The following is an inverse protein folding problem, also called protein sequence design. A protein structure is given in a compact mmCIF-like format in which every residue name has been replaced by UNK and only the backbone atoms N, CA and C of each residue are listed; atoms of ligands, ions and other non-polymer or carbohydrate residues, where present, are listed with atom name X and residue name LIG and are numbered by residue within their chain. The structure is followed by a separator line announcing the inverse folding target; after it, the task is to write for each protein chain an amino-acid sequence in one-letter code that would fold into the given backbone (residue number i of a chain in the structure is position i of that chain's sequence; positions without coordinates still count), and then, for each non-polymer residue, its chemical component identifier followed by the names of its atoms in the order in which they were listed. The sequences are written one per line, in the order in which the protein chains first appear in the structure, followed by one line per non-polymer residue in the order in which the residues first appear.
data_IF_760865463462
#
_entry.id   IF_760865463462
#
_cell.length_a   1.000
_cell.length_b   1.000
_cell.length_c   1.000
_cell.angle_alpha   90.00
_cell.angle_beta   90.00
_cell.angle_gamma   90.00
#
_symmetry.space_group_name_H-M   'P 1'
#
loop_
_entity.id
_entity.type
_entity.pdbx_description
1 polymer ?
#
# COMPACT_ATOMS: atom_id res chain seq x y z
N UNK A 1 18.16 11.48 44.58
CA UNK A 1 17.23 12.67 43.20
C UNK A 1 17.91 12.65 42.02
N UNK A 2 17.47 12.00 41.15
CA UNK A 2 17.73 11.53 39.50
C UNK A 2 17.54 12.91 39.14
N UNK A 3 18.52 13.97 39.04
CA UNK A 3 18.58 14.80 37.79
C UNK A 3 17.99 13.70 36.57
N UNK A 4 16.80 13.87 35.83
CA UNK A 4 16.21 13.83 34.88
C UNK A 4 17.12 14.74 33.54
N UNK A 5 17.87 13.99 33.03
CA UNK A 5 18.24 15.24 31.89
C UNK A 5 17.37 15.69 31.06
N UNK A 6 17.09 16.95 31.01
CA UNK A 6 16.35 17.58 30.17
C UNK A 6 16.86 17.45 28.61
N UNK A 7 16.10 16.60 27.67
CA UNK A 7 16.35 16.51 26.42
C UNK A 7 15.90 17.46 26.06
N UNK A 8 17.58 17.96 24.82
CA UNK A 8 17.27 19.15 24.37
C UNK A 8 15.98 19.60 23.53
N UNK A 9 15.60 20.54 23.16
CA UNK A 9 14.35 21.25 22.17
C UNK A 9 14.05 20.13 21.33
N UNK A 10 12.70 19.40 21.58
CA UNK A 10 12.55 18.88 20.90
C UNK A 10 12.33 19.57 19.18
N UNK A 11 13.38 19.18 18.43
CA UNK A 11 12.88 19.72 16.93
C UNK A 11 12.30 18.48 15.95
N UNK A 12 11.09 19.91 15.32
CA UNK A 12 10.02 18.74 14.90
C UNK A 12 10.10 19.54 13.41
N UNK A 13 10.28 19.10 11.89
CA UNK A 13 10.35 19.82 10.68
C UNK A 13 9.35 19.20 10.31
N UNK A 14 8.50 20.06 9.29
CA UNK A 14 6.92 20.11 8.70
C UNK A 14 7.13 18.79 7.66
N UNK A 15 8.71 18.58 6.95
CA UNK A 15 8.53 17.39 6.20
C UNK A 15 8.81 16.07 7.24
N UNK A 16 9.39 16.23 8.25
CA UNK A 16 9.16 15.06 9.09
C UNK A 16 7.50 14.49 9.73
N UNK A 17 6.73 15.03 9.55
CA UNK A 17 5.19 15.21 10.17
C UNK A 17 4.44 14.59 8.84
N UNK A 18 4.81 14.97 7.22
CA UNK A 18 4.42 14.29 6.15
C UNK A 18 5.14 13.67 5.91
N UNK A 19 6.52 12.76 6.64
CA UNK A 19 6.58 11.90 5.98
C UNK A 19 5.73 10.59 7.11
N UNK A 20 5.67 10.93 8.31
CA UNK A 20 4.83 10.31 9.08
C UNK A 20 2.98 10.99 8.92
N UNK A 21 2.70 11.50 8.42
CA UNK A 21 1.46 11.48 7.97
C UNK A 21 1.11 10.34 7.05
N UNK A 22 2.09 10.29 5.66
CA UNK A 22 1.95 9.15 4.48
C UNK A 22 2.25 7.23 5.11
N UNK A 23 3.33 7.72 6.00
CA UNK A 23 2.92 5.94 6.54
C UNK A 23 2.06 5.81 7.20
N UNK A 24 1.20 6.92 8.14
CA UNK A 24 -0.12 6.46 8.94
C UNK A 24 -1.11 6.33 8.34
N UNK A 25 -1.02 7.24 6.88
CA UNK A 25 -2.34 6.95 6.16
C UNK A 25 -2.02 5.73 5.31
N UNK A 26 -0.68 5.17 4.69
CA UNK A 26 -0.83 3.83 4.35
C UNK A 26 -0.79 2.67 5.10
N UNK A 27 -0.29 3.04 6.22
CA UNK A 27 -0.82 1.80 7.17
C UNK A 27 -2.20 1.98 7.46
N UNK A 28 -3.02 2.74 7.84
CA UNK A 28 -4.73 2.62 7.83
C UNK A 28 -5.29 1.78 6.54
N UNK A 29 -4.50 2.30 5.29
CA UNK A 29 -5.13 1.31 4.05
C UNK A 29 -4.64 0.18 4.35
N UNK A 30 -3.53 -0.33 4.47
CA UNK A 30 -2.85 -2.03 4.95
C UNK A 30 -3.88 -2.19 6.34
N UNK A 31 -4.02 -1.54 6.83
CA UNK A 31 -4.73 -2.02 8.23
C UNK A 31 -6.65 -2.59 7.42
N UNK A 32 -6.92 -1.80 6.67
CA UNK A 32 -8.58 -2.39 5.81
C UNK A 32 -8.45 -3.13 4.92
N UNK A 33 -7.25 -3.27 4.04
CA UNK A 33 -7.07 -4.45 3.48
C UNK A 33 -6.92 -6.17 4.48
N UNK A 34 -6.08 -5.87 4.69
CA UNK A 34 -5.55 -6.99 5.71
C UNK A 34 -7.01 -7.40 6.79
N UNK A 35 -7.37 -6.50 7.03
CA UNK A 35 -9.24 -7.11 7.75
C UNK A 35 -9.89 -7.73 6.53
N UNK A 36 -10.05 -7.18 5.39
CA UNK A 36 -10.44 -7.95 4.46
C UNK A 36 -10.14 -9.36 4.35
N UNK A 37 -8.98 -9.48 4.14
CA UNK A 37 -8.26 -10.64 3.86
C UNK A 37 -8.87 -11.34 4.87
N UNK A 38 -8.64 -11.22 6.07
CA UNK A 38 -8.93 -11.98 7.23
C UNK A 38 -10.70 -12.31 7.69
N UNK A 39 -11.45 -11.60 7.21
CA UNK A 39 -12.34 -11.89 7.31
C UNK A 39 -12.63 -12.90 5.72
N UNK A 40 -12.19 -12.83 4.95
CA UNK A 40 -12.47 -14.03 3.78
C UNK A 40 -12.07 -15.25 4.09
N UNK A 41 -10.70 -15.27 4.43
CA UNK A 41 -9.63 -16.51 4.86
C UNK A 41 -11.08 -17.00 6.17
N UNK A 42 -11.06 -16.32 7.45
CA UNK A 42 -12.01 -16.58 8.35
C UNK A 42 -13.39 -18.13 7.84
N UNK A 43 -13.98 -16.96 6.79
CA UNK A 43 -15.31 -17.95 5.81
C UNK A 43 -14.74 -19.16 4.97
N UNK A 44 -13.41 -18.75 4.59
CA UNK A 44 -13.03 -19.93 3.76
C UNK A 44 -12.52 -21.68 4.92
N UNK A 45 -11.80 -20.80 5.74
CA UNK A 45 -11.59 -21.73 7.14
C UNK A 45 -12.42 -22.74 7.59
N UNK A 46 -13.72 -21.83 8.02
CA UNK A 46 -15.10 -22.35 8.43
C UNK A 46 -15.99 -23.60 7.38
N UNK A 47 -15.69 -22.65 5.95
CA UNK A 47 -16.05 -24.13 4.85
C UNK A 47 -15.62 -25.01 4.75
N UNK A 48 -14.19 -25.27 5.17
CA UNK A 48 -13.23 -26.70 5.40
C UNK A 48 -13.56 -27.07 6.54
N UNK A 49 -13.43 -26.70 7.43
CA UNK A 49 -13.60 -27.26 8.66
C UNK A 49 -14.80 -27.77 9.20
N UNK A 50 -16.09 -27.20 9.06
CA UNK A 50 -17.23 -28.01 9.09
C UNK A 50 -17.88 -29.14 8.91
N UNK A 51 -17.46 -29.50 7.39
CA UNK A 51 -17.26 -30.48 6.60
C UNK A 51 -16.41 -31.64 6.90
N UNK A 52 -15.27 -31.15 7.12
CA UNK A 52 -14.49 -32.43 8.10
C UNK A 52 -15.10 -32.69 9.22
N UNK A 53 -15.22 -31.44 10.15
CA UNK A 53 -15.82 -32.46 11.70
C UNK A 53 -16.96 -33.05 11.50
N UNK A 54 -18.06 -33.15 10.71
CA UNK A 54 -19.45 -33.63 10.26
C UNK A 54 -19.00 -34.94 10.03
N UNK A 55 -18.41 -34.84 8.69
CA UNK A 55 -17.95 -35.97 8.24
C UNK A 55 -17.23 -37.38 9.03
N UNK A 56 -15.96 -36.84 9.81
CA UNK A 56 -15.34 -37.34 11.26
C UNK A 56 -16.20 -37.47 12.18
N UNK A 57 -16.82 -36.94 12.62
CA UNK A 57 -18.04 -37.59 13.62
C UNK A 57 -19.22 -38.71 13.40
N UNK A 58 -19.58 -38.19 12.08
CA UNK A 58 -20.08 -39.87 11.72
C UNK A 58 -19.69 -40.71 11.43
N UNK A 59 -18.33 -40.69 10.60
CA UNK A 59 -17.75 -42.16 10.35
C UNK A 59 -17.12 -42.14 11.56
N UNK A 60 -16.71 -41.58 12.77
CA UNK A 60 -16.42 -41.89 13.44
C UNK A 60 -17.62 -42.86 14.69
N UNK A 61 -18.76 -42.05 14.37
CA UNK A 61 -19.71 -43.01 15.37
C UNK A 61 -19.98 -44.20 14.42
N UNK A 62 -19.97 -44.08 13.10
CA UNK A 62 -20.61 -45.41 12.37
C UNK A 62 -19.34 -46.27 12.45
N UNK A 63 -17.80 -45.95 12.67
CA UNK A 63 -16.87 -47.06 12.87
C UNK A 63 -17.55 -47.73 14.71
N UNK A 64 -17.85 -46.93 15.78
CA UNK A 64 -18.38 -47.34 16.74
C UNK A 64 -19.25 -48.52 16.75
N UNK A 65 -20.41 -47.78 15.90
CA UNK A 65 -21.87 -48.55 15.55
C UNK A 65 -21.57 -50.05 14.56
N UNK A 66 -20.37 -50.33 14.20
CA UNK A 66 -20.53 -50.88 13.33
C UNK A 66 -21.71 -52.39 13.39
N UNK A 67 -21.17 -53.18 14.03
CA UNK A 67 -22.40 -54.50 14.61
C UNK A 67 -23.23 -54.25 14.59
N UNK A 68 -23.81 -53.03 15.18
CA UNK A 68 -24.98 -52.74 15.32
C UNK A 68 -26.01 -52.36 13.78
N UNK A 69 -25.23 -52.50 13.30
CA UNK A 69 -25.70 -52.29 11.60
C UNK A 69 -26.37 -53.67 11.00
N UNK A 70 -27.52 -53.81 10.77
CA UNK A 70 -28.97 -54.72 10.01
C UNK A 70 -27.44 -55.68 9.04
N UNK A 71 -27.86 -57.12 9.48
CA UNK A 71 -26.67 -58.02 8.06
C UNK A 71 -26.59 -57.75 7.21
N UNK A 72 -27.82 -57.21 6.12
CA UNK A 72 -27.74 -56.55 4.64
C UNK A 72 -26.82 -55.69 4.80
N UNK A 73 -26.29 -54.63 5.55
CA UNK A 73 -25.88 -53.25 5.40
C UNK A 73 -23.59 -53.53 5.74
N UNK A 74 -23.82 -54.61 6.52
CA UNK A 74 -22.21 -55.23 7.24
C UNK A 74 -21.08 -55.40 6.49
N UNK A 75 -21.97 -56.01 5.12
CA UNK A 75 -20.54 -56.36 4.28
C UNK A 75 -20.36 -54.72 3.80
N UNK A 76 -21.61 -53.78 3.34
CA UNK A 76 -20.75 -52.27 2.23
C UNK A 76 -21.04 -51.30 3.37
N UNK A 77 -21.11 -51.39 4.73
CA UNK A 77 -21.05 -49.74 5.60
C UNK A 77 -19.46 -50.01 5.41
N UNK A 78 -18.53 -51.08 5.88
CA UNK A 78 -16.93 -50.47 6.02
C UNK A 78 -16.25 -50.23 4.95
N UNK A 79 -16.48 -50.39 3.67
CA UNK A 79 -16.77 -49.26 2.36
C UNK A 79 -16.51 -48.03 2.32
N UNK A 80 -17.54 -47.97 2.75
CA UNK A 80 -18.36 -46.06 2.58
C UNK A 80 -18.05 -45.64 3.85
N UNK A 81 -17.81 -46.24 5.40
CA UNK A 81 -16.84 -45.81 6.19
C UNK A 81 -15.70 -45.32 5.62
N UNK A 82 -14.60 -46.32 5.09
CA UNK A 82 -13.53 -45.63 4.86
C UNK A 82 -13.56 -44.98 3.64
N UNK A 83 -14.21 -44.78 2.81
CA UNK A 83 -14.86 -44.02 1.56
C UNK A 83 -14.76 -42.38 2.09
N UNK A 84 -15.78 -42.13 3.30
CA UNK A 84 -16.06 -41.10 3.86
C UNK A 84 -14.97 -40.06 4.79
N UNK A 85 -13.78 -41.39 5.15
CA UNK A 85 -13.10 -40.69 5.77
C UNK A 85 -12.20 -40.39 5.06
N UNK A 86 -11.97 -41.08 4.10
CA UNK A 86 -10.58 -40.14 2.93
C UNK A 86 -11.13 -38.99 2.40
N UNK A 87 -12.25 -38.58 2.63
CA UNK A 87 -12.65 -37.74 1.78
C UNK A 87 -12.22 -36.46 2.85
N UNK A 88 -12.90 -36.84 4.14
CA UNK A 88 -12.95 -36.08 5.40
C UNK A 88 -11.04 -35.86 5.45
N UNK A 89 -10.59 -36.87 5.09
CA UNK A 89 -8.98 -36.68 5.44
C UNK A 89 -8.49 -35.65 3.69
N UNK A 90 -8.59 -35.92 2.64
CA UNK A 90 -8.39 -35.09 1.77
C UNK A 90 -8.74 -33.52 1.60
N UNK A 91 -10.01 -33.39 2.53
CA UNK A 91 -10.19 -32.20 2.34
C UNK A 91 -9.84 -31.09 3.44
N UNK A 92 -9.15 -31.84 4.53
CA UNK A 92 -8.38 -31.30 5.99
C UNK A 92 -6.82 -31.15 5.28
N UNK A 93 -6.14 -32.14 4.50
CA UNK A 93 -4.87 -32.02 3.90
C UNK A 93 -4.83 -31.00 2.78
N UNK A 94 -5.49 -30.57 2.22
CA UNK A 94 -6.26 -29.63 1.01
C UNK A 94 -5.79 -28.05 2.01
N UNK A 95 -7.02 -28.13 2.97
CA UNK A 95 -6.69 -27.02 3.87
C UNK A 95 -5.27 -26.90 4.41
N UNK A 96 -4.55 -27.56 5.15
CA UNK A 96 -3.08 -27.52 5.77
C UNK A 96 -2.46 -27.09 4.45
N UNK A 97 -2.53 -27.37 3.34
CA UNK A 97 -1.56 -26.95 2.04
C UNK A 97 -1.89 -25.37 1.39
N UNK A 98 -3.10 -25.75 1.65
CA UNK A 98 -3.00 -24.08 1.26
C UNK A 98 -3.22 -22.81 2.42
N UNK A 99 -2.51 -23.46 3.86
CA UNK A 99 -2.11 -22.61 4.64
C UNK A 99 -3.45 -21.68 5.47
N UNK A 100 -4.45 -22.25 5.20
CA UNK A 100 -5.84 -20.90 5.12
C UNK A 100 -6.55 -20.30 6.87
N UNK A 101 -5.42 -21.51 7.87
CA UNK A 101 -5.56 -20.70 9.42
C UNK A 101 -4.47 -20.00 9.51
N UNK A 102 -3.58 -20.37 8.66
CA UNK A 102 -2.18 -19.15 9.34
C UNK A 102 -2.17 -17.97 8.52
N UNK A 103 -2.62 -18.27 7.50
CA UNK A 103 -3.05 -16.95 6.45
C UNK A 103 -3.77 -16.04 7.00
N UNK A 104 -5.04 -16.79 7.13
CA UNK A 104 -6.41 -15.93 8.58
C UNK A 104 -5.98 -15.33 9.24
N UNK A 105 -4.72 -15.88 10.35
CA UNK A 105 -4.55 -15.24 11.29
C UNK A 105 -3.42 -14.71 11.31
N UNK A 106 -2.55 -14.55 10.00
CA UNK A 106 -1.67 -13.81 9.97
C UNK A 106 -1.88 -12.34 9.31
N UNK A 107 -3.33 -12.28 8.61
CA UNK A 107 -4.12 -11.50 7.69
C UNK A 107 -5.05 -10.39 9.57
N UNK A 108 -5.34 -11.41 10.10
CA UNK A 108 -5.96 -10.40 11.74
C UNK A 108 -4.98 -10.04 12.61
N UNK A 109 -3.51 -10.91 12.25
CA UNK A 109 -2.59 -10.07 13.65
C UNK A 109 -2.06 -8.71 12.97
N UNK A 110 -1.78 -8.76 11.43
CA UNK A 110 -1.13 -7.54 10.31
C UNK A 110 -2.16 -6.37 10.81
N UNK A 111 -3.19 -6.94 10.37
CA UNK A 111 -4.38 -5.85 10.47
C UNK A 111 -4.38 -5.13 11.87
N UNK A 112 -4.56 -5.44 13.19
CA UNK A 112 -4.22 -4.89 14.51
C UNK A 112 -2.98 -4.32 14.38
N UNK A 113 -1.78 -4.92 13.68
CA UNK A 113 -0.48 -4.13 14.38
C UNK A 113 -0.35 -2.71 13.65
N UNK A 114 -0.45 -3.09 12.19
CA UNK A 114 -1.31 -1.71 11.19
C UNK A 114 -2.07 -1.02 12.20
N UNK A 115 -2.65 -0.75 12.10
CA UNK A 115 -4.05 -0.16 12.90
C UNK A 115 -3.51 0.45 14.38
N UNK A 116 -2.46 -0.30 15.17
CA UNK A 116 -1.83 0.43 15.89
C UNK A 116 -0.79 1.42 15.67
N UNK A 117 0.06 0.84 14.99
CA UNK A 117 0.82 2.07 13.53
C UNK A 117 -0.07 3.12 13.38
N UNK A 118 -0.92 2.88 12.82
CA UNK A 118 -1.51 4.38 12.20
C UNK A 118 -2.34 5.26 13.32
N UNK A 119 -2.71 4.46 14.77
CA UNK A 119 -3.23 5.43 15.40
C UNK A 119 -2.31 5.88 16.19
N UNK A 120 -1.01 5.58 16.69
CA UNK A 120 0.08 5.90 17.48
C UNK A 120 0.56 7.17 16.57
N UNK A 121 1.00 7.34 15.47
CA UNK A 121 1.20 8.32 14.30
C UNK A 121 0.20 9.42 14.38
N UNK A 122 -0.98 9.05 13.85
CA UNK A 122 -2.35 9.80 14.53
C UNK A 122 -1.91 10.62 15.84
N UNK A 123 -2.06 9.95 16.73
CA UNK A 123 -1.86 10.67 17.87
C UNK A 123 -0.40 11.28 18.47
N UNK A 124 0.43 11.25 18.11
CA UNK A 124 1.75 12.07 17.88
C UNK A 124 1.56 13.15 16.98
N UNK A 125 1.01 13.02 15.60
CA UNK A 125 0.39 14.09 14.87
C UNK A 125 -0.38 15.38 15.03
N UNK A 126 -1.39 14.87 16.23
CA UNK A 126 -2.81 15.42 17.24
C UNK A 126 -1.88 16.39 17.92
N UNK A 127 -0.49 16.47 18.52
CA UNK A 127 -0.33 16.56 19.76
C UNK A 127 0.53 17.83 19.42
N UNK A 128 -0.01 19.30 20.31
CA UNK A 128 1.20 19.75 20.03
C UNK A 128 2.24 19.62 20.20
N UNK A 129 3.69 20.25 19.71
CA UNK A 129 4.70 20.19 20.13
C UNK A 129 5.24 20.38 21.44
N UNK A 130 4.91 20.83 22.21
CA UNK A 130 5.27 21.06 23.71
C UNK A 130 4.98 19.35 24.36
N UNK A 131 3.40 18.90 24.19
CA UNK A 131 3.24 17.67 24.66
C UNK A 131 3.46 16.28 24.11
N UNK A 132 4.18 16.53 22.81
CA UNK A 132 4.77 15.35 22.00
C UNK A 132 6.00 14.47 23.08
N UNK A 133 5.82 13.20 22.95
CA UNK A 133 6.82 12.44 24.40
C UNK A 133 8.45 12.42 23.69
N UNK A 134 8.71 12.45 22.25
CA UNK A 134 10.15 12.32 21.70
C UNK A 134 10.33 13.15 20.66
N UNK A 135 11.75 13.29 19.84
CA UNK A 135 12.23 14.25 19.01
C UNK A 135 11.50 13.39 17.60
N UNK A 136 11.15 14.68 16.56
CA UNK A 136 10.50 13.67 15.47
C UNK A 136 11.41 13.22 14.69
N UNK A 137 12.93 12.99 14.83
CA UNK A 137 13.63 11.95 14.65
C UNK A 137 13.55 10.90 15.11
N UNK A 138 13.29 10.58 16.04
CA UNK A 138 13.31 9.12 17.03
C UNK A 138 11.72 8.59 16.93
N UNK A 139 10.98 9.70 16.89
CA UNK A 139 9.51 8.96 15.97
C UNK A 139 9.41 8.21 14.53
N UNK A 140 10.12 8.89 13.72
CA UNK A 140 10.62 8.72 12.32
C UNK A 140 11.04 7.27 12.24
N UNK A 141 12.27 7.08 13.01
CA UNK A 141 13.03 5.95 13.14
C UNK A 141 12.22 4.64 14.21
N UNK A 142 11.56 5.17 15.14
CA UNK A 142 10.62 4.02 15.26
C UNK A 142 9.53 3.54 14.36
N UNK A 143 9.10 4.63 13.89
CA UNK A 143 7.85 4.51 13.17
C UNK A 143 8.18 3.84 11.99
N UNK A 144 9.42 4.27 11.11
CA UNK A 144 9.96 3.18 10.05
C UNK A 144 10.32 1.78 10.23
N UNK A 145 11.39 1.59 11.18
CA UNK A 145 11.24 0.30 12.19
C UNK A 145 10.17 -0.72 12.02
N UNK A 146 9.09 -0.08 12.85
CA UNK A 146 7.89 -0.62 12.55
C UNK A 146 6.94 -1.15 11.47
N UNK A 147 6.92 0.20 10.33
CA UNK A 147 6.46 -0.09 9.40
C UNK A 147 7.21 -0.77 8.41
N UNK A 148 8.82 -0.74 8.02
CA UNK A 148 9.36 -2.02 7.29
C UNK A 148 9.18 -3.15 8.07
N UNK A 149 9.49 -3.81 9.71
CA UNK A 149 9.22 -4.98 10.36
C UNK A 149 7.87 -5.01 9.79
N UNK A 150 6.57 -4.90 9.65
CA UNK A 150 5.15 -4.75 9.05
C UNK A 150 5.12 -5.44 7.82
N UNK A 151 5.92 -4.79 6.76
CA UNK A 151 5.93 -5.05 5.70
C UNK A 151 6.80 -6.66 5.23
N UNK A 152 7.54 -7.00 6.00
CA UNK A 152 8.24 -7.99 6.04
C UNK A 152 7.23 -9.15 6.55
N UNK A 153 6.66 -8.57 7.89
CA UNK A 153 6.09 -10.23 8.45
C UNK A 153 4.82 -10.34 8.04
N UNK A 154 4.62 -9.49 6.95
CA UNK A 154 2.44 -9.69 6.82
C UNK A 154 2.76 -10.44 5.53
N UNK A 155 1.83 -11.41 5.88
CA UNK A 155 1.48 -11.74 4.37
C UNK A 155 0.77 -11.23 3.38
N UNK A 156 1.06 -11.53 2.47
CA UNK A 156 1.16 -11.14 0.86
C UNK A 156 -0.65 -10.98 0.82
N UNK A 157 -1.07 -9.71 0.16
CA UNK A 157 -2.62 -8.60 0.15
C UNK A 157 -3.02 -9.67 -0.94
N UNK A 158 -4.13 -10.96 -1.01
CA UNK A 158 -4.81 -11.04 -2.20
C UNK A 158 -5.29 -9.31 -3.31
N UNK A 159 -4.98 -10.13 -5.05
CA UNK A 159 -5.78 -9.50 -5.77
C UNK A 159 -6.77 -8.65 -5.84
N UNK A 160 -7.90 -10.03 -5.55
CA UNK A 160 -8.89 -9.59 -5.19
C UNK A 160 -9.63 -8.16 -4.16
N UNK A 161 -8.80 -9.03 -3.37
CA UNK A 161 -8.78 -7.11 -2.11
C UNK A 161 -7.88 -5.96 -2.38
N UNK A 162 -6.89 -6.15 -3.43
CA UNK A 162 -6.57 -4.77 -3.83
C UNK A 162 -7.64 -4.28 -5.21
N UNK A 163 -7.91 -4.71 -5.92
CA UNK A 163 -9.06 -4.78 -6.90
C UNK A 163 -10.07 -3.82 -6.03
N UNK A 164 -10.64 -4.67 -5.36
CA UNK A 164 -12.13 -4.27 -4.48
C UNK A 164 -11.51 -2.66 -3.51
N UNK A 165 -10.42 -3.00 -3.08
CA UNK A 165 -10.11 -1.84 -2.42
C UNK A 165 -9.77 -0.47 -3.55
N UNK A 166 -9.05 -0.67 -4.57
CA UNK A 166 -9.14 0.53 -5.49
C UNK A 166 -10.67 0.85 -6.25
N UNK A 167 -11.60 -0.60 -6.51
CA UNK A 167 -13.11 0.41 -6.44
C UNK A 167 -13.38 1.06 -5.22
N UNK A 168 -13.43 0.65 -3.74
CA UNK A 168 -13.77 1.15 -2.76
C UNK A 168 -13.09 3.05 -2.86
N UNK A 169 -11.74 2.94 -2.96
CA UNK A 169 -11.05 4.11 -2.32
C UNK A 169 -10.18 4.50 -3.96
N UNK A 170 -11.14 4.75 -4.97
CA UNK A 170 -10.38 5.41 -6.18
C UNK A 170 -9.35 6.43 -6.61
N UNK A 171 -8.35 6.46 -7.53
CA UNK A 171 -7.23 7.50 -7.16
C UNK A 171 -7.82 9.04 -7.85
N UNK A 172 -7.78 9.86 -6.69
CA UNK A 172 -8.39 10.99 -7.36
C UNK A 172 -8.72 11.53 -5.80
N UNK A 173 -8.92 13.52 -6.21
CA UNK A 173 -8.96 14.80 -5.32
C UNK A 173 -9.96 13.97 -4.45
N UNK A 174 -10.75 13.11 -4.23
CA UNK A 174 -12.28 12.41 -3.56
C UNK A 174 -11.68 12.04 -2.22
N UNK A 175 -10.46 11.62 -2.03
CA UNK A 175 -10.25 10.43 -0.67
C UNK A 175 -8.80 11.58 -0.34
N UNK A 176 -8.73 12.24 0.21
CA UNK A 176 -7.38 13.09 0.63
C UNK A 176 -6.28 12.16 1.49
N UNK A 177 -6.07 11.33 1.60
CA UNK A 177 -5.20 10.69 2.16
C UNK A 177 -4.41 9.92 0.94
N UNK A 178 -3.07 9.79 1.85
CA UNK A 178 -1.94 8.70 0.36
C UNK A 178 -2.12 7.02 0.61
N UNK A 179 -2.22 6.72 -0.33
CA UNK A 179 -2.37 5.22 -0.44
C UNK A 179 -1.09 4.31 -0.50
N UNK A 180 -1.12 3.35 -0.54
CA UNK A 180 0.41 2.38 0.22
C UNK A 180 1.04 1.94 -1.43
N UNK A 181 1.92 2.10 -1.40
CA UNK A 181 3.25 2.05 -3.06
C UNK A 181 3.03 0.92 -3.63
N UNK A 182 2.33 -0.05 -2.70
CA UNK A 182 1.64 -1.72 -3.53
C UNK A 182 0.36 -0.96 -4.70
N UNK A 183 0.49 0.02 -4.43
CA UNK A 183 -1.19 0.01 -5.66
C UNK A 183 -0.25 1.08 -6.50
N UNK A 184 0.83 1.72 -6.40
CA UNK A 184 1.13 2.81 -7.30
C UNK A 184 2.32 3.30 -6.85
N UNK A 185 3.00 3.17 -8.36
CA UNK A 185 4.77 3.97 -8.10
C UNK A 185 5.05 5.45 -8.18
N UNK A 186 5.42 6.21 -6.93
CA UNK A 186 5.67 7.15 -7.06
C UNK A 186 7.38 7.76 -7.55
N UNK A 187 7.46 8.63 -8.10
CA UNK A 187 8.74 9.21 -8.06
C UNK A 187 9.77 9.56 -6.83
N UNK A 188 10.73 9.27 -6.66
CA UNK A 188 11.65 9.57 -5.51
C UNK A 188 12.17 11.02 -5.81
N UNK A 189 11.87 12.08 -4.73
CA UNK A 189 12.01 13.63 -5.28
C UNK A 189 12.98 13.99 -4.17
N UNK A 190 14.06 14.57 -4.61
CA UNK A 190 14.90 14.68 -3.60
C UNK A 190 14.52 15.99 -2.84
N UNK A 191 15.24 16.48 -1.46
CA UNK A 191 15.29 17.25 -1.03
C UNK A 191 16.16 18.49 -1.52
N UNK A 192 15.26 20.09 -1.88
CA UNK A 192 15.51 20.94 -2.80
C UNK A 192 15.40 22.01 -1.29
N UNK A 193 16.79 23.04 -1.24
CA UNK A 193 16.78 23.86 -0.33
C UNK A 193 16.22 24.85 -0.81
N UNK A 194 15.59 25.57 0.58
CA UNK A 194 14.89 27.06 -0.59
C UNK A 194 15.81 28.05 -1.43
N UNK A 195 17.34 27.69 -0.87
CA UNK A 195 18.46 28.86 -1.62
C UNK A 195 18.19 27.69 -3.21
N UNK A 196 18.44 26.14 -3.54
CA UNK A 196 18.70 25.57 -4.16
C UNK A 196 17.17 26.02 -5.43
N UNK A 197 16.14 26.09 -4.53
CA UNK A 197 15.04 26.11 -5.41
C UNK A 197 14.62 27.42 -5.65
N UNK A 198 15.41 28.63 -4.68
CA UNK A 198 15.19 29.70 -5.73
C UNK A 198 16.13 29.63 -6.87
N UNK A 199 17.56 29.09 -6.87
CA UNK A 199 18.51 28.85 -8.08
C UNK A 199 17.76 28.31 -9.24
N UNK A 200 17.45 27.51 -8.91
CA UNK A 200 16.74 25.87 -10.17
C UNK A 200 15.88 27.18 -10.36
N UNK A 201 14.40 27.91 -9.89
CA UNK A 201 13.60 28.66 -10.37
C UNK A 201 14.16 29.72 -10.97
N UNK A 202 15.26 30.41 -10.76
CA UNK A 202 15.86 31.80 -11.34
C UNK A 202 16.60 31.06 -12.73
N UNK A 203 16.91 30.09 -12.68
CA UNK A 203 17.60 29.34 -14.25
C UNK A 203 16.86 29.07 -14.66
N UNK A 204 15.41 27.89 -14.63
CA UNK A 204 14.68 28.26 -15.48
C UNK A 204 13.77 29.65 -15.82
N UNK A 205 13.56 30.18 -14.74
CA UNK A 205 13.12 31.76 -15.40
C UNK A 205 13.87 32.33 -16.78
N UNK A 206 15.11 32.27 -16.50
CA UNK A 206 16.06 32.91 -17.42
C UNK A 206 16.45 32.04 -18.88
N UNK A 207 16.20 30.91 -18.59
CA UNK A 207 16.04 29.79 -20.45
C UNK A 207 15.00 30.25 -20.61
N UNK A 208 13.72 30.49 -20.02
CA UNK A 208 12.32 31.16 -20.82
C UNK A 208 12.64 32.05 -20.93
N UNK A 209 13.27 32.83 -20.47
CA UNK A 209 13.28 34.61 -20.68
C UNK A 209 14.76 34.02 -22.46
N UNK A 210 15.35 33.95 -21.89
CA UNK A 210 16.72 33.84 -23.40
C UNK A 210 15.64 32.94 -25.05
N UNK A 211 15.09 31.94 -24.38
CA UNK A 211 14.10 31.44 -25.66
C UNK A 211 13.36 32.56 -26.05
N UNK A 212 12.61 33.50 -25.46
CA UNK A 212 11.67 34.56 -26.22
C UNK A 212 12.48 35.41 -26.54
N UNK A 213 13.54 36.02 -26.05
CA UNK A 213 14.35 36.91 -26.70
C UNK A 213 15.09 36.25 -27.89
N UNK A 214 15.73 34.94 -28.47
CA UNK A 214 16.15 34.20 -29.12
C UNK A 214 15.04 34.54 -30.50
N UNK A 215 13.70 34.29 -30.40
CA UNK A 215 12.71 34.32 -31.24
C UNK A 215 12.73 36.00 -31.61
N UNK A 216 12.58 37.09 -30.55
CA UNK A 216 12.97 38.42 -31.29
C UNK A 216 13.75 38.88 -31.99
N UNK A 217 15.22 38.47 -32.32
CA UNK A 217 16.03 38.47 -32.85
C UNK A 217 16.25 37.80 -34.02
N UNK A 218 15.65 36.81 -34.61
CA UNK A 218 15.45 35.74 -35.78
C UNK A 218 14.33 36.92 -36.73
N UNK A 219 13.65 37.35 -35.61
CA UNK A 219 12.28 38.47 -36.67
C UNK A 219 13.10 39.83 -37.22
N UNK A 220 14.17 40.02 -36.43
CA UNK A 220 14.99 41.41 -36.59
C UNK A 220 15.82 41.03 -38.40
N UNK A 221 16.41 39.95 -38.02
CA UNK A 221 17.00 39.32 -38.88
C UNK A 221 16.68 39.03 -40.20
N UNK A 222 15.57 38.68 -40.34
CA UNK A 222 14.79 38.78 -41.44
C UNK A 222 14.03 39.51 -41.64
N UNK A 223 14.15 40.58 -41.28
CA UNK A 223 13.60 42.08 -41.91
C UNK A 223 14.60 42.70 -42.90
N UNK A 224 15.56 42.40 -41.76
CA UNK A 224 17.11 43.42 -42.54
C UNK A 224 17.28 42.48 -44.10
N UNK A 225 17.46 41.45 -43.90
CA UNK A 225 17.66 40.50 -45.21
C UNK A 225 16.33 40.86 -46.46
N UNK A 226 15.47 41.06 -45.99
CA UNK A 226 14.11 41.78 -47.22
C UNK A 226 14.40 43.19 -47.49
N UNK A 227 15.26 43.96 -46.94
CA UNK A 227 15.54 45.60 -47.33
C UNK A 227 16.27 45.71 -48.22
N UNK A 228 17.57 44.92 -48.76
CA UNK A 228 18.57 44.78 -49.47
C UNK A 228 17.84 44.48 -50.75
N UNK A 229 16.78 43.77 -51.28
CA UNK A 229 16.13 43.26 -52.15
C UNK A 229 15.71 43.85 -53.35
N UNK A 230 15.04 45.06 -53.00
CA UNK A 230 14.23 46.51 -53.40
C UNK A 230 14.95 47.31 -54.28
N UNK A 231 16.62 47.83 -54.55
CA UNK A 231 17.13 48.85 -55.32
C UNK A 231 17.67 48.23 -56.48
N UNK A 232 17.09 47.29 -57.52
CA UNK A 232 17.58 46.89 -58.73
C UNK A 232 16.39 46.87 -59.93
N UNK A 233 15.48 48.05 -59.64
CA UNK A 233 14.54 47.77 -61.21
C UNK A 233 14.12 49.62 -61.50
N UNK A 234 15.18 49.48 -62.55
CA UNK A 234 15.14 50.81 -63.56
C UNK A 234 16.00 50.28 -64.51
N UNK A 235 15.44 49.34 -65.16
CA UNK A 235 15.91 49.12 -66.72
C UNK A 235 15.36 48.22 -67.85
N UNK A 236 13.99 49.18 -68.44
CA UNK A 236 13.80 48.68 -69.52
C UNK A 236 12.57 48.43 -70.17
N UNK A 237 11.66 49.53 -70.17
CA UNK A 237 10.78 49.13 -71.95
C UNK A 237 10.99 50.57 -73.02
N UNK A 238 11.24 50.14 -73.92
CA UNK A 238 11.39 50.95 -74.83
C UNK A 238 10.28 51.13 -75.91
N UNK A 239 10.08 52.56 -76.25
CA UNK A 239 9.04 53.00 -77.45
C UNK A 239 8.58 54.22 -77.39
#
# INVERSE_FOLDING_TARGET
MDKKKKGGPKIWSRQQERILQKWGEAAACYRYMHNQAFLTFKKSSMRFTIPVIVLSTVTGTANFAQSSFPPSMRSSAPALIGFLNLIAGLIATIMQFLKINELMEGHRVSSIQYGKLSRTIRLELSLPLEERNQDGKAVIEAARAEYDRLIEQSPSIPYEILMSFDKAFPSGKKYPFNRPEIMEVHPINTFISEEQFIQELNKDFRSIREDVYADDEEVEVEIESVREFDSDDESGKQA
#
